data_IF_091596871379
#
_entry.id   IF_091596871379
#
_cell.length_a   1.000
_cell.length_b   1.000
_cell.length_c   1.000
_cell.angle_alpha   90.00
_cell.angle_beta   90.00
_cell.angle_gamma   90.00
#
_symmetry.space_group_name_H-M   'P 1'
#
loop_
_entity.id
_entity.type
_entity.pdbx_description
1 polymer ?
#
# COMPACT_ATOMS: atom_id res chain seq x y z
N UNK A 1 27.88 0.51 12.33
CA UNK A 1 28.38 1.73 12.77
C UNK A 1 28.06 2.78 12.33
N UNK A 2 28.33 2.72 10.80
CA UNK A 2 27.53 3.85 10.15
C UNK A 2 26.29 4.45 10.33
N UNK A 3 25.05 2.96 10.84
CA UNK A 3 23.89 3.55 10.37
C UNK A 3 23.32 4.38 12.07
N UNK A 4 24.14 4.00 12.53
CA UNK A 4 23.47 4.80 14.11
C UNK A 4 24.30 6.42 14.29
N UNK A 5 25.07 6.92 13.22
CA UNK A 5 25.60 7.97 12.92
C UNK A 5 24.60 9.19 11.99
N UNK A 6 23.99 8.31 11.20
CA UNK A 6 23.15 8.91 10.30
C UNK A 6 21.38 9.08 10.87
N UNK A 7 21.43 8.36 11.92
CA UNK A 7 20.16 8.50 12.67
C UNK A 7 20.21 9.70 13.57
N UNK A 8 21.61 9.47 14.62
CA UNK A 8 21.70 10.39 15.10
C UNK A 8 21.81 12.24 14.43
N UNK A 9 21.95 12.25 13.43
CA UNK A 9 22.41 12.97 12.70
C UNK A 9 21.08 13.56 11.95
N UNK A 10 20.52 12.53 11.73
CA UNK A 10 19.04 13.01 11.22
C UNK A 10 17.77 13.22 12.20
N UNK A 11 18.16 12.89 13.50
CA UNK A 11 17.43 13.12 15.01
C UNK A 11 17.53 14.49 15.18
N UNK A 12 18.93 15.06 15.41
CA UNK A 12 19.55 16.28 15.49
C UNK A 12 19.01 17.39 14.45
N UNK A 13 18.28 17.03 13.02
CA UNK A 13 18.57 18.14 11.99
C UNK A 13 16.42 18.12 12.05
N UNK A 14 15.92 17.01 13.18
CA UNK A 14 14.68 16.98 13.04
C UNK A 14 14.65 17.93 14.09
N UNK A 15 15.24 17.63 15.43
CA UNK A 15 15.01 18.75 16.31
C UNK A 15 15.59 19.93 16.27
N UNK A 16 16.41 20.58 15.26
CA UNK A 16 16.42 21.48 14.89
C UNK A 16 15.64 22.58 14.21
N UNK A 17 14.85 21.63 12.96
CA UNK A 17 14.09 22.12 12.38
C UNK A 17 12.84 22.49 13.09
N UNK A 18 12.14 21.33 14.44
CA UNK A 18 11.09 21.92 14.96
C UNK A 18 11.16 22.74 15.67
N UNK A 19 12.63 23.59 16.30
CA UNK A 19 13.04 24.34 17.27
C UNK A 19 12.70 25.95 16.18
N UNK A 20 13.29 26.06 14.75
CA UNK A 20 13.13 26.48 14.29
C UNK A 20 11.92 27.47 13.73
N UNK A 21 10.76 26.76 13.14
CA UNK A 21 9.84 26.28 12.57
C UNK A 21 8.43 27.08 14.56
N UNK A 22 8.78 27.26 15.24
CA UNK A 22 8.26 27.82 16.65
C UNK A 22 7.88 29.06 16.76
N UNK A 23 8.87 30.03 15.83
CA UNK A 23 9.10 31.27 16.26
C UNK A 23 7.99 32.68 15.07
N UNK A 24 6.52 31.43 14.21
CA UNK A 24 5.64 32.72 13.78
C UNK A 24 4.07 32.86 14.26
N UNK A 25 3.62 33.97 14.25
CA UNK A 25 2.45 34.11 15.18
C UNK A 25 1.19 33.97 14.44
N UNK A 26 -0.14 33.37 15.52
CA UNK A 26 -1.19 32.85 14.87
C UNK A 26 -2.15 33.38 13.91
N UNK A 27 -1.57 33.00 12.57
CA UNK A 27 -2.62 32.70 11.84
C UNK A 27 -3.12 31.42 11.94
N UNK A 28 -4.76 30.95 11.65
CA UNK A 28 -5.27 30.06 11.50
C UNK A 28 -4.54 29.66 10.66
N UNK A 29 -4.08 27.96 11.14
CA UNK A 29 -3.62 26.95 10.00
C UNK A 29 -4.51 26.16 9.70
N UNK A 30 -4.67 25.01 8.62
CA UNK A 30 -5.22 23.92 8.21
C UNK A 30 -5.13 23.07 9.31
N UNK A 31 -6.35 21.88 9.36
CA UNK A 31 -6.40 21.05 11.21
C UNK A 31 -5.28 20.57 10.68
N UNK A 32 -4.77 19.82 11.73
CA UNK A 32 -3.12 18.82 11.65
C UNK A 32 -4.41 17.34 11.42
N UNK A 33 -3.87 16.16 11.12
CA UNK A 33 -4.77 14.83 11.26
C UNK A 33 -4.88 14.51 12.50
N UNK A 34 -6.32 13.72 12.93
CA UNK A 34 -6.58 14.15 14.63
C UNK A 34 -5.39 12.53 15.20
N UNK A 35 -5.39 13.22 16.52
CA UNK A 35 -4.51 12.55 17.38
C UNK A 35 -5.37 10.82 17.95
N UNK A 36 -4.30 9.83 16.86
CA UNK A 36 -5.27 8.56 17.09
C UNK A 36 -4.24 7.83 17.61
N UNK A 37 -4.54 6.16 17.93
CA UNK A 37 -3.46 5.00 17.97
C UNK A 37 -4.73 3.81 17.87
N UNK A 38 -4.01 3.11 16.98
CA UNK A 38 -4.83 1.78 16.25
C UNK A 38 -3.96 0.48 16.34
N UNK A 39 -4.63 -0.63 16.82
CA UNK A 39 -4.22 -1.88 17.17
C UNK A 39 -4.76 -2.87 16.25
N UNK A 40 -4.13 -3.72 15.41
CA UNK A 40 -4.77 -4.19 14.18
C UNK A 40 -3.99 -5.78 14.68
N UNK A 41 -4.88 -6.77 14.02
CA UNK A 41 -4.49 -8.27 13.65
C UNK A 41 -4.86 -8.11 12.80
N UNK A 42 -4.07 -8.78 11.72
CA UNK A 42 -4.27 -9.30 9.85
C UNK A 42 -4.12 -10.79 9.40
N UNK A 43 -5.20 -11.19 9.39
CA UNK A 43 -4.77 -12.36 8.15
C UNK A 43 -5.41 -12.63 6.96
N UNK A 44 -4.16 -12.85 6.34
CA UNK A 44 -4.46 -13.44 4.68
C UNK A 44 -4.32 -15.14 4.70
N UNK A 45 -5.24 -15.68 3.84
CA UNK A 45 -5.00 -17.15 3.27
C UNK A 45 -5.59 -17.30 2.19
N UNK A 46 -4.80 -17.48 0.45
CA UNK A 46 -5.05 -17.22 -0.35
C UNK A 46 -3.87 -17.63 -1.00
N UNK A 47 -3.78 -18.79 -2.25
CA UNK A 47 -3.33 -19.34 -3.24
C UNK A 47 -1.89 -19.88 -3.31
N UNK A 48 -1.95 -20.43 -1.43
CA UNK A 48 -0.87 -20.98 -1.06
C UNK A 48 -0.37 -20.30 -0.50
N UNK A 49 -0.34 -18.95 -0.20
CA UNK A 49 0.33 -18.11 0.74
C UNK A 49 -0.84 -18.00 2.46
N UNK A 50 0.01 -17.76 3.28
CA UNK A 50 -0.62 -17.57 4.75
C UNK A 50 0.53 -16.22 5.33
N UNK A 51 -0.32 -14.89 5.69
CA UNK A 51 0.26 -13.98 6.08
C UNK A 51 -0.39 -13.73 7.32
N UNK A 52 0.04 -13.57 8.70
CA UNK A 52 -0.80 -12.92 9.94
C UNK A 52 0.41 -12.09 10.49
N UNK A 53 -0.14 -10.94 11.53
CA UNK A 53 0.83 -10.39 12.35
C UNK A 53 -0.28 -9.29 12.85
N UNK A 54 0.15 -8.61 13.94
CA UNK A 54 0.05 -7.24 14.16
C UNK A 54 0.46 -5.89 13.66
N UNK A 55 0.03 -5.11 13.50
CA UNK A 55 -0.04 -3.74 13.48
C UNK A 55 -0.50 -2.59 14.19
N UNK A 56 0.28 -1.50 14.44
CA UNK A 56 0.37 -0.41 15.25
C UNK A 56 0.50 0.60 14.78
N UNK A 57 -0.49 1.67 15.08
CA UNK A 57 0.18 3.13 14.16
C UNK A 57 -0.26 4.02 15.96
N UNK A 58 0.34 4.57 15.84
CA UNK A 58 0.42 5.95 17.17
C UNK A 58 0.09 7.51 16.53
N UNK A 59 -0.32 8.45 16.62
CA UNK A 59 -0.01 9.58 16.26
C UNK A 59 -0.76 10.66 17.28
N UNK A 60 0.15 11.49 17.58
CA UNK A 60 0.01 12.73 18.45
C UNK A 60 0.75 14.06 17.95
N UNK A 61 -0.32 15.00 18.39
CA UNK A 61 -0.07 16.56 17.89
C UNK A 61 0.79 16.92 19.48
N UNK A 62 1.85 17.62 18.85
CA UNK A 62 2.86 18.00 20.52
C UNK A 62 2.54 19.45 20.31
N UNK A 63 2.30 20.33 19.60
CA UNK A 63 1.40 21.87 19.04
C UNK A 63 0.57 21.93 18.26
N UNK A 64 0.00 23.33 18.34
CA UNK A 64 -0.90 23.60 17.26
C UNK A 64 -0.61 23.21 15.25
N UNK A 65 0.65 23.22 15.64
CA UNK A 65 1.17 22.93 14.14
C UNK A 65 1.88 21.33 13.59
N UNK A 66 2.49 20.85 14.74
CA UNK A 66 2.98 19.88 14.44
C UNK A 66 2.18 18.51 14.96
N UNK A 67 2.37 17.39 14.37
CA UNK A 67 2.01 16.14 14.94
C UNK A 67 3.29 15.28 14.54
N UNK A 68 3.29 13.78 15.15
CA UNK A 68 4.08 13.13 14.64
C UNK A 68 3.34 11.81 14.66
N UNK A 69 3.96 10.87 13.94
CA UNK A 69 3.58 9.55 13.59
C UNK A 69 4.36 8.79 14.02
N UNK A 70 4.37 7.13 14.69
CA UNK A 70 4.80 6.12 14.15
C UNK A 70 4.11 4.65 14.34
N UNK A 71 4.39 4.08 13.19
CA UNK A 71 3.91 3.05 12.93
C UNK A 71 4.65 1.62 13.30
N UNK A 72 4.36 0.30 13.50
CA UNK A 72 4.88 -0.78 13.37
C UNK A 72 4.20 -1.74 12.67
N UNK A 73 4.22 -2.73 11.53
CA UNK A 73 3.66 -3.65 11.04
C UNK A 73 4.84 -5.02 11.14
N UNK A 74 4.30 -6.29 11.46
CA UNK A 74 4.80 -7.35 11.57
C UNK A 74 3.74 -8.37 10.86
N UNK A 75 4.33 -9.05 9.71
CA UNK A 75 3.86 -9.99 8.82
C UNK A 75 5.17 -11.48 9.33
N UNK A 76 4.19 -12.59 9.73
CA UNK A 76 4.94 -13.77 9.64
C UNK A 76 3.69 -14.26 8.55
N UNK A 77 4.71 -14.67 7.11
CA UNK A 77 4.69 -16.01 6.40
C UNK A 77 4.80 -16.68 5.69
N UNK A 78 3.77 -17.56 5.52
CA UNK A 78 3.94 -18.68 4.94
C UNK A 78 4.03 -19.07 3.44
N UNK A 79 4.83 -19.48 2.83
CA UNK A 79 4.57 -19.84 1.58
C UNK A 79 4.67 -20.90 0.99
N UNK A 80 3.39 -21.71 0.49
CA UNK A 80 3.61 -23.01 -0.64
C UNK A 80 2.57 -22.75 -1.49
N UNK A 81 2.57 -21.61 -2.16
CA UNK A 81 2.01 -20.85 -3.51
C UNK A 81 2.61 -21.98 -4.46
N UNK A 82 1.50 -22.40 -5.66
CA UNK A 82 2.44 -23.17 -6.96
C UNK A 82 3.64 -22.85 -6.82
N UNK A 83 4.15 -21.42 -7.35
CA UNK A 83 4.85 -21.18 -7.96
C UNK A 83 6.69 -21.73 -6.59
N UNK A 84 6.17 -21.70 -5.65
CA UNK A 84 7.17 -22.16 -4.35
C UNK A 84 6.88 -24.07 -4.87
N UNK A 85 5.79 -24.53 -4.18
CA UNK A 85 5.39 -25.97 -4.55
C UNK A 85 6.54 -26.73 -5.59
N UNK A 86 6.32 -26.41 -6.82
CA UNK A 86 6.40 -26.82 -8.01
C UNK A 86 7.66 -26.34 -8.56
N UNK A 87 8.49 -25.51 -8.16
CA UNK A 87 10.28 -25.21 -7.96
C UNK A 87 11.49 -25.34 -6.84
N UNK A 88 10.77 -25.34 -5.26
CA UNK A 88 11.35 -25.01 -4.23
C UNK A 88 10.57 -25.51 -3.19
N UNK A 89 10.74 -25.55 -1.58
CA UNK A 89 10.10 -26.52 -0.45
C UNK A 89 9.64 -24.89 0.19
N UNK A 90 8.02 -25.14 0.53
CA UNK A 90 7.73 -24.55 1.83
C UNK A 90 8.60 -23.28 2.11
N UNK A 91 8.39 -22.53 2.48
CA UNK A 91 9.60 -21.62 3.55
C UNK A 91 8.69 -20.50 4.42
N UNK A 92 8.90 -19.94 5.41
CA UNK A 92 8.44 -19.67 6.21
C UNK A 92 8.99 -18.18 6.40
N UNK A 93 8.55 -16.75 7.02
CA UNK A 93 10.09 -15.89 6.94
C UNK A 93 8.84 -14.78 7.66
N UNK A 94 9.20 -13.72 8.38
CA UNK A 94 9.22 -12.76 8.80
C UNK A 94 9.18 -11.42 8.33
N UNK A 95 9.00 -10.40 8.26
CA UNK A 95 8.76 -9.30 7.75
C UNK A 95 8.10 -8.29 8.56
N UNK A 96 9.26 -7.27 8.93
CA UNK A 96 8.92 -6.26 10.26
C UNK A 96 9.03 -4.79 9.30
N UNK A 97 7.94 -3.83 9.22
CA UNK A 97 8.29 -2.26 8.76
C UNK A 97 8.05 -1.50 10.17
N UNK A 98 8.89 -0.49 10.01
CA UNK A 98 8.94 0.41 10.86
C UNK A 98 8.86 1.65 10.26
N UNK A 99 7.31 2.40 10.80
CA UNK A 99 7.23 4.15 10.30
C UNK A 99 7.48 4.97 11.16
N UNK A 100 7.92 5.80 10.33
CA UNK A 100 7.98 7.60 11.58
C UNK A 100 7.53 8.69 10.71
N UNK A 101 7.04 9.14 10.93
CA UNK A 101 6.30 10.90 10.68
C UNK A 101 6.10 11.81 11.02
N UNK A 102 6.15 13.12 10.69
CA UNK A 102 6.03 14.67 10.65
C UNK A 102 5.19 14.85 9.86
N UNK A 103 4.02 15.75 10.89
CA UNK A 103 3.10 16.67 9.69
C UNK A 103 3.49 17.70 10.32
N UNK A 104 3.89 18.80 9.53
CA UNK A 104 3.36 20.31 9.92
C UNK A 104 2.41 21.56 9.11
N UNK A 105 1.53 22.06 9.93
CA UNK A 105 0.09 22.83 9.43
C UNK A 105 0.65 24.05 9.73
N UNK A 106 0.77 25.06 8.14
CA UNK A 106 1.16 26.32 7.65
C UNK A 106 0.17 26.85 7.24
N UNK A 107 -0.44 27.59 7.46
CA UNK A 107 -1.83 28.22 6.39
C UNK A 107 -2.53 27.02 6.26
N UNK A 108 -3.15 27.05 5.12
CA UNK A 108 -3.77 26.53 3.99
C UNK A 108 -2.90 25.03 3.71
N UNK A 109 -1.74 25.03 4.25
CA UNK A 109 -0.85 24.12 3.59
C UNK A 109 -0.46 23.02 4.59
N UNK A 110 -0.58 21.55 4.45
CA UNK A 110 -0.25 20.75 5.25
C UNK A 110 1.01 20.08 4.60
N UNK A 111 2.23 19.89 5.50
CA UNK A 111 3.43 19.11 4.57
C UNK A 111 3.73 18.47 5.65
N UNK A 112 4.24 16.68 4.93
CA UNK A 112 4.58 15.64 5.76
C UNK A 112 5.67 15.42 5.31
N UNK A 113 6.53 14.99 6.30
CA UNK A 113 7.53 14.06 6.27
C UNK A 113 7.56 12.76 6.56
N UNK A 114 8.17 11.51 5.88
CA UNK A 114 7.78 10.39 6.34
C UNK A 114 8.82 9.19 6.11
N UNK A 115 9.23 8.56 6.99
CA UNK A 115 10.25 7.42 6.29
C UNK A 115 9.88 5.83 6.79
N UNK A 116 10.00 4.86 5.91
CA UNK A 116 9.81 3.53 6.20
C UNK A 116 10.89 2.97 6.18
N UNK A 117 11.11 1.67 7.46
CA UNK A 117 12.02 1.03 6.94
C UNK A 117 11.30 -0.63 6.98
N UNK A 118 11.44 -1.22 6.20
CA UNK A 118 11.43 -2.79 6.01
C UNK A 118 12.56 -3.54 6.23
N UNK A 119 12.86 -5.00 6.70
CA UNK A 119 13.34 -5.95 6.77
C UNK A 119 12.75 -7.05 7.14
N UNK A 120 13.70 -8.05 6.22
CA UNK A 120 13.42 -9.46 5.90
C UNK A 120 14.65 -10.23 5.99
N UNK A 121 14.93 -11.38 6.45
CA UNK A 121 16.28 -11.82 6.04
C UNK A 121 16.80 -11.48 5.17
N UNK A 122 16.40 -11.43 4.21
CA UNK A 122 17.44 -11.55 3.03
C UNK A 122 17.00 -10.54 1.75
N UNK A 123 15.94 -9.72 2.37
CA UNK A 123 15.12 -7.91 1.71
C UNK A 123 15.45 -6.59 2.45
N UNK A 124 15.55 -6.28 2.30
CA UNK A 124 15.82 -4.47 3.35
C UNK A 124 15.22 -3.62 2.37
N UNK A 125 14.08 -2.78 2.71
CA UNK A 125 13.79 -1.54 2.27
C UNK A 125 14.07 -0.18 3.39
N UNK A 126 14.40 0.97 2.20
CA UNK A 126 14.54 2.04 3.29
C UNK A 126 13.53 3.21 2.02
N UNK A 127 12.82 3.89 2.81
CA UNK A 127 12.43 5.19 1.86
C UNK A 127 11.94 6.16 2.48
N UNK A 128 12.11 7.68 2.13
CA UNK A 128 11.71 8.45 2.47
C UNK A 128 10.78 9.81 1.58
N UNK A 129 9.75 9.94 2.20
CA UNK A 129 8.69 10.78 1.17
C UNK A 129 8.56 12.50 1.80
N UNK A 130 8.27 12.51 0.98
CA UNK A 130 7.51 14.49 1.23
C UNK A 130 6.40 14.76 0.63
N UNK A 131 5.26 14.89 1.61
CA UNK A 131 4.12 15.17 0.79
C UNK A 131 3.55 16.71 1.49
N UNK A 132 2.75 17.28 0.19
CA UNK A 132 2.23 18.42 0.30
C UNK A 132 1.03 18.86 0.12
N UNK A 133 -0.23 19.39 0.87
CA UNK A 133 -1.50 19.52 0.61
C UNK A 133 -1.76 20.79 0.79
N UNK A 134 -2.67 21.64 -0.20
CA UNK A 134 -2.74 22.99 -0.57
C UNK A 134 -4.30 23.02 -0.50
N UNK A 135 -5.01 23.89 0.27
CA UNK A 135 -6.40 23.78 0.45
C UNK A 135 -6.29 25.17 -0.36
N UNK A 136 -7.12 25.65 -1.61
CA UNK A 136 -7.25 26.76 -2.24
C UNK A 136 -8.92 26.92 -2.45
N UNK A 137 -8.81 28.51 -2.92
CA UNK A 137 -10.33 28.60 -3.05
C UNK A 137 -11.61 28.44 -1.67
N UNK A 138 -11.08 28.60 -0.63
CA UNK A 138 -11.41 29.03 0.93
C UNK A 138 -11.84 27.04 1.18
N UNK A 139 -10.89 25.92 0.91
CA UNK A 139 -11.25 24.82 0.95
C UNK A 139 -12.40 24.36 0.39
N UNK A 140 -12.25 24.33 -1.00
CA UNK A 140 -13.67 23.68 -1.93
C UNK A 140 -12.59 23.36 -3.01
N UNK A 141 -11.46 23.32 -2.76
CA UNK A 141 -10.47 22.36 -3.34
C UNK A 141 -8.94 22.25 -2.57
N UNK A 142 -8.49 20.92 -2.79
CA UNK A 142 -7.21 20.32 -2.59
C UNK A 142 -6.27 20.20 -3.37
N UNK A 143 -5.24 20.75 -3.46
CA UNK A 143 -3.90 19.80 -4.14
C UNK A 143 -3.20 19.31 -3.67
N UNK A 144 -2.50 18.34 -3.74
CA UNK A 144 -1.91 17.46 -3.08
C UNK A 144 -0.80 16.79 -4.38
N UNK A 145 0.70 17.16 -3.72
CA UNK A 145 1.97 17.38 -4.70
C UNK A 145 2.40 15.65 -3.35
N UNK A 146 3.50 14.77 -3.93
CA UNK A 146 3.83 14.10 -3.06
C UNK A 146 5.29 13.51 -3.69
N UNK A 147 6.54 12.98 -3.01
CA UNK A 147 7.58 12.46 -3.67
C UNK A 147 7.66 11.41 -2.88
N UNK A 148 8.08 9.92 -3.15
CA UNK A 148 8.93 9.00 -2.55
C UNK A 148 10.10 8.79 -3.43
N UNK A 149 11.34 8.72 -2.51
CA UNK A 149 12.53 7.74 -2.84
C UNK A 149 12.80 6.61 -2.15
N UNK A 150 12.98 5.69 -2.54
CA UNK A 150 12.98 4.13 -2.11
C UNK A 150 14.43 3.77 -2.22
N UNK A 151 15.31 2.71 -1.56
CA UNK A 151 16.53 2.22 -1.98
C UNK A 151 16.60 0.74 -1.19
N UNK A 152 16.58 -0.13 -1.97
CA UNK A 152 16.00 -1.38 -1.49
C UNK A 152 17.43 -2.41 -1.52
N UNK A 153 17.64 -3.32 -0.89
CA UNK A 153 18.94 -4.45 -0.82
C UNK A 153 18.35 -5.81 -0.96
N UNK A 154 18.69 -6.43 -1.89
CA UNK A 154 18.19 -7.65 -2.56
C UNK A 154 19.27 -8.85 -1.58
N UNK A 155 19.05 -9.72 -0.69
CA UNK A 155 19.66 -11.26 -0.68
C UNK A 155 18.85 -12.37 -1.03
N UNK A 156 20.50 -13.08 -0.93
CA UNK A 156 19.97 -14.66 -1.18
C UNK A 156 20.11 -15.56 -0.19
N UNK A 157 18.77 -16.01 0.77
CA UNK A 157 18.93 -16.60 1.87
C UNK A 157 20.28 -18.09 1.30
N UNK A 158 21.27 -19.04 1.91
CA UNK A 158 21.76 -19.79 1.87
C UNK A 158 23.04 -19.34 0.41
N UNK A 159 23.06 -18.48 0.28
CA UNK A 159 24.55 -17.80 -1.00
C UNK A 159 24.95 -16.46 -0.38
N UNK A 160 25.60 -17.04 0.49
CA UNK A 160 26.35 -15.56 1.12
C UNK A 160 27.98 -14.98 -0.04
N UNK A 161 27.51 -13.63 -0.03
CA UNK A 161 27.91 -12.96 -1.12
C UNK A 161 27.09 -12.64 -2.69
N UNK A 162 25.82 -12.92 -2.53
CA UNK A 162 24.59 -12.52 -3.30
C UNK A 162 24.06 -10.99 -3.13
N UNK A 163 24.10 -9.89 -3.57
CA UNK A 163 23.87 -9.28 -3.01
C UNK A 163 23.45 -7.94 -5.00
N UNK A 164 21.87 -7.59 -4.84
CA UNK A 164 21.71 -7.00 -5.47
C UNK A 164 20.86 -5.39 -5.16
N UNK A 165 20.42 -4.49 -5.75
CA UNK A 165 20.26 -3.19 -5.13
C UNK A 165 18.71 -2.79 -6.30
N UNK A 166 18.17 -1.92 -5.65
CA UNK A 166 16.76 -1.54 -6.64
C UNK A 166 16.72 -0.27 -5.50
N UNK A 167 16.56 1.05 -6.89
CA UNK A 167 15.84 2.21 -6.47
C UNK A 167 14.82 2.49 -6.68
N UNK A 168 13.83 3.28 -5.99
CA UNK A 168 12.51 3.74 -6.10
C UNK A 168 12.22 5.22 -6.33
N UNK A 169 11.66 5.65 -7.03
CA UNK A 169 11.09 6.71 -7.40
C UNK A 169 9.83 7.03 -7.64
N UNK A 170 8.84 7.57 -6.53
CA UNK A 170 7.55 7.84 -6.99
C UNK A 170 6.89 9.18 -6.50
N UNK A 171 5.94 9.45 -7.69
CA UNK A 171 5.68 11.10 -7.49
C UNK A 171 4.18 11.14 -7.58
N UNK A 172 3.80 11.74 -6.74
CA UNK A 172 2.05 11.96 -6.89
C UNK A 172 1.44 12.94 -7.14
N UNK A 173 0.72 13.66 -7.58
CA UNK A 173 -0.39 14.56 -8.02
C UNK A 173 -1.68 14.46 -7.34
N UNK A 174 -2.26 15.02 -6.69
CA UNK A 174 -3.74 14.47 -6.63
C UNK A 174 -4.37 16.59 -6.49
N UNK A 175 -5.59 16.30 -6.67
CA UNK A 175 -6.82 17.13 -6.71
C UNK A 175 -7.90 16.69 -6.33
N UNK A 176 -8.65 17.17 -5.12
CA UNK A 176 -9.81 16.86 -4.55
C UNK A 176 -10.75 18.19 -4.81
N UNK A 177 -12.00 18.09 -4.82
CA UNK A 177 -12.84 19.03 -5.74
C UNK A 177 -13.89 18.69 -4.42
N UNK A 178 -14.65 19.63 -3.77
CA UNK A 178 -16.15 19.34 -3.67
C UNK A 178 -17.28 20.54 -4.49
N UNK A 179 -17.43 19.17 -4.78
CA UNK A 179 -18.74 19.31 -5.76
C UNK A 179 -19.94 20.14 -5.42
N UNK A 180 -20.62 19.42 -4.26
CA UNK A 180 -22.05 19.94 -3.28
C UNK A 180 -21.48 19.80 -1.94
N UNK A 181 -22.12 20.07 -1.40
CA UNK A 181 -22.47 19.88 0.53
C UNK A 181 -22.27 18.45 0.72
N UNK A 182 -22.44 17.55 0.07
CA UNK A 182 -22.96 16.03 -0.07
C UNK A 182 -21.81 15.24 -1.37
N UNK A 183 -21.42 15.42 -1.83
CA UNK A 183 -20.22 15.17 -3.40
C UNK A 183 -19.06 15.45 -2.97
N UNK A 184 -18.09 15.11 -2.70
CA UNK A 184 -16.56 15.40 -3.15
C UNK A 184 -16.30 14.15 -4.33
N UNK A 185 -15.06 14.86 -4.85
CA UNK A 185 -14.24 14.09 -6.16
C UNK A 185 -13.08 14.16 -6.12
N UNK A 186 -12.44 13.42 -6.57
CA UNK A 186 -10.92 13.74 -6.53
C UNK A 186 -10.20 12.54 -7.68
N UNK A 187 -9.35 13.39 -8.48
CA UNK A 187 -8.20 12.87 -9.22
C UNK A 187 -6.88 12.89 -8.83
N UNK A 188 -5.93 11.50 -8.97
CA UNK A 188 -4.91 11.95 -8.89
C UNK A 188 -4.11 10.59 -10.24
N UNK A 189 -2.92 11.13 -9.95
CA UNK A 189 -2.22 10.64 -10.70
C UNK A 189 -0.60 10.45 -9.81
N UNK A 190 0.15 8.96 -10.64
CA UNK A 190 0.74 8.68 -9.59
C UNK A 190 2.21 8.55 -11.28
N UNK A 191 3.22 8.82 -11.29
CA UNK A 191 4.65 8.21 -11.88
C UNK A 191 5.41 7.42 -10.65
N UNK A 192 5.67 6.21 -11.87
CA UNK A 192 6.97 5.57 -10.24
C UNK A 192 8.04 5.09 -11.64
N UNK A 193 9.16 5.07 -10.84
CA UNK A 193 10.48 4.83 -11.79
C UNK A 193 11.50 4.14 -11.09
N UNK A 194 11.43 2.60 -11.29
CA UNK A 194 12.53 1.69 -10.88
C UNK A 194 13.48 1.28 -11.42
N UNK A 195 14.89 1.34 -10.86
CA UNK A 195 15.93 0.76 -11.75
C UNK A 195 16.85 -0.13 -10.50
N UNK A 196 17.33 -1.20 -10.97
CA UNK A 196 18.20 -1.88 -10.41
C UNK A 196 17.32 -3.49 -10.18
N UNK A 197 17.53 -4.34 -9.38
CA UNK A 197 17.13 -5.42 -9.39
C UNK A 197 15.57 -6.19 -9.33
N UNK A 198 14.86 -5.96 -10.51
CA UNK A 198 13.14 -6.15 -10.06
C UNK A 198 12.95 -7.80 -10.54
N UNK A 199 13.24 -8.52 -9.57
CA UNK A 199 12.86 -10.04 -9.63
C UNK A 199 13.80 -10.14 -8.23
N UNK A 200 13.33 -11.84 -8.32
CA UNK A 200 13.27 -12.48 -7.15
C UNK A 200 14.14 -13.78 -7.39
N UNK A 201 15.52 -13.50 -6.09
CA UNK A 201 16.26 -14.66 -6.73
C UNK A 201 15.87 -16.25 -6.66
N UNK A 202 14.65 -16.21 -6.17
CA UNK A 202 13.96 -17.49 -5.48
C UNK A 202 13.19 -18.13 -7.52
N UNK A 203 13.22 -17.12 -8.09
CA UNK A 203 11.57 -17.42 -9.28
C UNK A 203 12.48 -18.04 -10.28
N UNK A 204 11.97 -19.15 -10.81
CA UNK A 204 12.13 -19.81 -12.08
C UNK A 204 10.97 -19.36 -13.23
N UNK A 205 11.50 -19.32 -14.64
CA UNK A 205 10.47 -19.22 -15.63
C UNK A 205 11.14 -20.76 -16.12
N UNK A 206 10.40 -21.40 -17.34
CA UNK A 206 10.00 -22.20 -18.38
C UNK A 206 10.28 -21.54 -19.36
N UNK A 207 11.74 -22.64 -20.01
CA UNK A 207 11.57 -22.16 -21.52
C UNK A 207 11.71 -23.76 -22.04
N UNK A 208 10.83 -24.19 -23.27
CA UNK A 208 10.99 -25.46 -23.53
C UNK A 208 10.79 -26.40 -22.39
N UNK A 209 10.05 -26.34 -21.80
CA UNK A 209 9.34 -27.43 -20.32
C UNK A 209 10.56 -27.24 -19.45
N UNK A 210 11.91 -26.87 -19.68
CA UNK A 210 13.09 -26.81 -18.57
C UNK A 210 12.69 -25.73 -17.71
N UNK A 211 13.06 -25.79 -16.48
CA UNK A 211 12.98 -24.73 -15.19
C UNK A 211 14.26 -23.39 -15.25
N UNK A 212 14.20 -22.74 -15.63
CA UNK A 212 15.51 -21.23 -15.52
C UNK A 212 15.27 -20.00 -14.95
N UNK A 213 16.06 -19.65 -14.17
CA UNK A 213 16.18 -18.27 -13.79
C UNK A 213 15.35 -17.32 -14.46
N UNK A 214 14.51 -16.97 -13.85
CA UNK A 214 14.11 -15.97 -14.30
C UNK A 214 14.55 -14.83 -14.33
N UNK A 215 14.60 -14.07 -15.62
CA UNK A 215 15.18 -12.37 -16.06
C UNK A 215 14.42 -11.52 -16.19
N UNK A 216 14.23 -10.58 -15.85
CA UNK A 216 13.53 -9.29 -15.52
C UNK A 216 14.30 -8.27 -16.34
N UNK A 217 13.50 -7.15 -16.99
CA UNK A 217 14.46 -5.55 -17.28
C UNK A 217 14.73 -5.11 -15.75
N UNK A 218 15.77 -4.34 -15.61
CA UNK A 218 16.26 -3.88 -14.68
C UNK A 218 15.76 -2.25 -14.16
N UNK A 219 14.78 -2.09 -15.45
CA UNK A 219 14.12 -0.99 -15.31
C UNK A 219 12.82 -0.89 -15.41
N UNK A 220 12.06 -0.21 -15.00
CA UNK A 220 10.35 -0.02 -15.02
C UNK A 220 10.23 1.46 -14.57
N UNK A 221 9.13 1.81 -15.60
CA UNK A 221 8.70 2.82 -15.30
C UNK A 221 6.83 2.84 -15.30
N UNK A 222 5.99 3.21 -14.24
CA UNK A 222 4.75 2.74 -14.41
C UNK A 222 3.85 4.44 -13.98
N UNK A 223 2.75 4.43 -14.46
CA UNK A 223 1.69 5.22 -14.06
C UNK A 223 0.42 4.58 -14.30
N UNK A 224 0.01 5.66 -13.06
CA UNK A 224 -1.40 5.16 -12.54
C UNK A 224 -2.38 6.60 -12.90
N UNK A 225 -3.82 6.38 -13.35
CA UNK A 225 -4.45 7.60 -13.08
C UNK A 225 -5.58 7.32 -11.94
N UNK A 226 -6.39 8.11 -11.63
CA UNK A 226 -7.31 7.41 -10.46
C UNK A 226 -8.56 8.46 -10.18
N UNK A 227 -9.94 8.16 -10.32
CA UNK A 227 -10.92 9.02 -9.78
C UNK A 227 -11.24 8.53 -8.83
N UNK A 228 -12.40 9.36 -7.98
CA UNK A 228 -13.21 8.86 -6.97
C UNK A 228 -13.87 9.80 -6.55
N UNK A 229 -14.91 9.20 -6.53
CA UNK A 229 -16.39 10.24 -6.16
C UNK A 229 -17.23 9.14 -5.19
N UNK A 230 -17.13 10.30 -3.56
CA UNK A 230 -17.90 10.06 -2.36
C UNK A 230 -19.22 10.87 -1.77
N UNK A 231 -20.18 10.41 -2.34
CA UNK A 231 -21.47 10.71 -1.74
C UNK A 231 -22.28 10.49 -0.82
N UNK A 232 -22.98 11.39 0.03
CA UNK A 232 -23.68 11.49 0.91
C UNK A 232 -24.82 11.46 0.51
N UNK A 233 -25.79 10.11 0.31
CA UNK A 233 -27.14 9.83 -0.17
C UNK A 233 -28.68 10.27 0.56
N UNK A 234 -28.16 10.49 2.30
CA UNK A 234 -29.24 10.78 3.00
C UNK A 234 -28.90 9.31 3.87
N UNK A 235 -30.22 9.78 4.86
CA UNK A 235 -30.74 8.32 6.02
C UNK A 235 -29.02 7.73 6.67
N UNK A 236 -28.28 8.72 6.59
CA UNK A 236 -27.23 8.30 7.38
C UNK A 236 -26.17 7.06 6.33
N UNK A 237 -26.37 7.62 5.50
CA UNK A 237 -26.08 6.37 3.99
C UNK A 237 -24.78 7.45 3.44
N UNK A 238 -23.83 6.68 2.83
CA UNK A 238 -23.13 7.29 1.69
C UNK A 238 -22.45 6.31 0.65
N UNK A 239 -22.30 6.46 -0.55
CA UNK A 239 -21.47 5.74 -1.40
C UNK A 239 -20.18 6.18 -2.02
N UNK A 240 -19.45 5.40 -2.53
CA UNK A 240 -18.54 5.42 -3.39
C UNK A 240 -18.23 5.05 -4.39
N UNK A 241 -17.76 5.53 -5.44
CA UNK A 241 -17.09 4.82 -6.87
C UNK A 241 -15.74 5.26 -6.72
N UNK A 242 -14.83 4.27 -7.30
CA UNK A 242 -13.77 4.38 -7.81
C UNK A 242 -12.97 3.55 -8.85
N UNK A 243 -12.62 4.18 -10.06
CA UNK A 243 -11.82 4.11 -11.35
C UNK A 243 -10.44 4.06 -11.35
N UNK A 244 -9.56 2.88 -11.40
CA UNK A 244 -8.12 2.88 -11.18
C UNK A 244 -7.61 2.65 -12.46
N UNK A 245 -6.57 3.50 -13.80
CA UNK A 245 -6.23 3.42 -14.89
C UNK A 245 -4.73 2.71 -14.47
N UNK A 246 -4.01 1.25 -14.58
CA UNK A 246 -2.41 1.41 -14.42
C UNK A 246 -1.80 1.15 -15.81
N UNK A 247 -0.53 1.38 -16.56
CA UNK A 247 0.05 1.02 -17.25
C UNK A 247 2.11 1.25 -17.11
N UNK A 248 2.44 0.34 -18.06
CA UNK A 248 4.11 0.75 -17.96
C UNK A 248 4.54 0.41 -18.81
N UNK A 249 6.27 0.39 -18.55
CA UNK A 249 7.10 -0.29 -19.58
C UNK A 249 7.41 -1.22 -20.02
N UNK A 250 6.66 -2.39 -18.82
CA UNK A 250 6.61 -3.53 -18.97
C UNK A 250 5.14 -4.40 -20.09
N UNK A 251 4.43 -3.30 -20.76
CA UNK A 251 3.18 -3.67 -21.26
C UNK A 251 1.75 -4.00 -20.29
N UNK A 252 2.23 -4.38 -18.85
CA UNK A 252 1.10 -4.26 -18.48
C UNK A 252 -0.19 -3.05 -18.39
N UNK A 253 -1.14 -3.37 -18.38
CA UNK A 253 -2.01 -2.74 -18.55
C UNK A 253 -3.15 -3.12 -17.43
N UNK A 254 -3.60 -2.39 -16.62
CA UNK A 254 -4.41 -2.75 -15.85
C UNK A 254 -5.70 -1.60 -15.08
N UNK A 255 -7.16 -2.13 -15.07
CA UNK A 255 -8.40 -1.68 -14.77
C UNK A 255 -8.40 -2.21 -13.42
N UNK A 256 -9.26 -1.24 -12.16
CA UNK A 256 -9.55 -0.90 -11.38
C UNK A 256 -10.96 -0.77 -11.00
N UNK A 257 -11.86 -1.38 -10.68
CA UNK A 257 -13.60 -0.34 -10.52
C UNK A 257 -13.55 -1.25 -9.06
N UNK A 258 -14.06 0.24 -8.43
CA UNK A 258 -14.87 -0.15 -7.15
C UNK A 258 -16.21 0.66 -6.73
N UNK A 259 -17.02 0.06 -5.90
CA UNK A 259 -18.12 0.43 -6.03
C UNK A 259 -17.95 0.32 -4.11
N UNK A 260 -18.51 0.94 -2.93
CA UNK A 260 -19.12 0.71 -2.00
C UNK A 260 -20.00 1.43 -1.25
N UNK A 261 -20.57 0.89 -0.55
CA UNK A 261 -22.15 1.77 0.00
C UNK A 261 -21.59 1.92 1.95
N UNK A 262 -22.14 2.61 2.85
CA UNK A 262 -21.59 3.24 4.02
C UNK A 262 -22.77 3.49 4.75
N UNK A 263 -22.81 2.32 5.64
CA UNK A 263 -24.45 2.63 6.47
C UNK A 263 -24.17 2.76 8.05
N UNK A 264 -24.71 3.73 9.10
CA UNK A 264 -25.18 3.67 10.22
C UNK A 264 -26.07 2.98 10.78
N UNK A 265 -26.39 2.31 11.50
CA UNK A 265 -27.39 1.76 12.11
C UNK A 265 -27.11 1.75 13.61
N UNK A 266 -28.46 2.33 13.90
CA UNK A 266 -28.26 3.51 15.23
C UNK A 266 -27.11 4.32 15.27
N UNK A 267 -27.01 4.97 16.27
CA UNK A 267 -25.50 5.49 17.02
C UNK A 267 -24.60 4.56 16.97
N UNK A 268 -24.03 3.22 17.38
CA UNK A 268 -22.76 2.58 17.85
C UNK A 268 -22.18 1.90 16.36
N UNK A 269 -23.09 1.47 15.38
CA UNK A 269 -22.85 0.80 14.63
C UNK A 269 -22.88 1.23 13.29
N UNK A 270 -21.71 1.01 12.67
CA UNK A 270 -21.46 1.45 11.05
C UNK A 270 -20.90 0.03 10.55
N UNK A 271 -21.68 -0.03 9.39
CA UNK A 271 -21.41 -1.13 8.33
C UNK A 271 -21.14 -0.31 7.17
N UNK A 272 -19.99 -1.24 6.34
CA UNK A 272 -19.82 -0.87 4.85
C UNK A 272 -19.32 -1.76 4.24
N UNK A 273 -19.84 -2.14 3.06
CA UNK A 273 -19.71 -3.36 2.00
C UNK A 273 -19.27 -2.56 0.76
N UNK A 274 -18.40 -3.58 0.10
CA UNK A 274 -17.35 -3.11 -1.39
C UNK A 274 -17.62 -3.95 -2.30
N UNK A 275 -17.76 -3.93 -3.48
CA UNK A 275 -17.35 -4.70 -4.43
C UNK A 275 -16.35 -3.94 -5.60
N UNK A 276 -15.38 -4.78 -5.60
CA UNK A 276 -13.91 -4.57 -6.54
C UNK A 276 -13.88 -5.42 -7.21
N UNK A 277 -13.36 -4.84 -8.83
CA UNK A 277 -12.97 -5.77 -10.26
C UNK A 277 -11.73 -5.29 -10.72
N UNK A 278 -11.34 -6.20 -10.83
CA UNK A 278 -9.70 -5.73 -11.39
C UNK A 278 -9.23 -7.00 -12.56
N UNK A 279 -8.59 -6.27 -13.59
CA UNK A 279 -8.07 -6.57 -14.89
C UNK A 279 -7.20 -6.42 -15.02
N UNK A 280 -5.96 -7.21 -15.74
CA UNK A 280 -4.46 -7.20 -15.88
C UNK A 280 -4.43 -7.79 -17.49
N UNK A 281 -3.59 -7.40 -18.34
CA UNK A 281 -2.90 -7.93 -19.16
C UNK A 281 -1.51 -8.34 -19.04
N UNK A 282 -0.65 -9.17 -19.44
CA UNK A 282 0.68 -9.63 -19.03
C UNK A 282 1.63 -8.77 -19.35
N UNK A 283 2.49 -9.30 -18.88
CA UNK A 283 3.72 -7.76 -19.38
C UNK A 283 4.19 -8.64 -20.67
N UNK A 284 5.27 -7.56 -21.14
CA UNK A 284 5.69 -8.20 -22.62
C UNK A 284 6.52 -9.62 -22.61
N UNK A 285 7.50 -9.85 -21.48
CA UNK A 285 8.36 -11.11 -21.53
C UNK A 285 7.83 -12.35 -20.27
N UNK A 286 6.33 -11.61 -20.34
CA UNK A 286 5.75 -13.04 -19.56
C UNK A 286 5.48 -14.47 -19.84
N UNK A 287 5.63 -15.13 -20.12
CA UNK A 287 5.18 -16.54 -20.71
C UNK A 287 5.29 -17.87 -19.17
N UNK A 288 4.04 -18.53 -19.86
CA UNK A 288 3.60 -19.68 -18.72
C UNK A 288 4.55 -20.75 -19.19
N UNK A 289 5.18 -21.04 -20.33
CA UNK A 289 6.39 -21.81 -21.05
C UNK A 289 6.63 -21.04 -22.49
N UNK A 290 7.75 -20.68 -22.31
CA UNK A 290 8.31 -19.88 -23.39
C UNK A 290 9.08 -20.83 -24.64
N UNK A 291 8.72 -20.83 -26.02
CA UNK A 291 8.61 -21.43 -27.11
C UNK A 291 10.19 -21.15 -27.82
N UNK A 292 11.03 -19.72 -27.43
CA UNK A 292 11.70 -19.48 -27.79
C UNK A 292 12.82 -18.84 -26.83
N UNK A 293 14.06 -18.70 -27.25
CA UNK A 293 15.08 -18.16 -25.65
C UNK A 293 14.97 -16.62 -26.38
N UNK A 294 14.79 -15.96 -25.05
CA UNK A 294 14.31 -14.57 -25.32
C UNK A 294 15.74 -14.13 -23.97
N UNK A 295 16.25 -12.67 -24.13
CA UNK A 295 16.60 -12.07 -23.03
C UNK A 295 16.02 -11.61 -21.68
N UNK A 296 14.67 -11.70 -21.99
CA UNK A 296 13.52 -11.26 -20.46
C UNK A 296 12.67 -12.53 -20.48
N UNK A 297 12.29 -13.06 -19.57
CA UNK A 297 11.60 -14.59 -19.25
C UNK A 297 10.82 -14.48 -18.55
N UNK A 298 9.90 -14.81 -17.82
CA UNK A 298 9.43 -14.36 -16.68
C UNK A 298 8.21 -15.56 -16.49
N UNK A 299 7.91 -16.30 -15.95
CA UNK A 299 6.91 -17.11 -15.48
C UNK A 299 6.01 -16.84 -13.87
N UNK A 300 6.34 -15.63 -13.31
CA UNK A 300 5.69 -15.03 -12.51
C UNK A 300 4.22 -14.55 -12.50
N UNK A 301 3.52 -15.12 -11.82
CA UNK A 301 1.95 -15.20 -11.80
C UNK A 301 0.97 -13.81 -11.99
N UNK A 302 2.14 -12.91 -11.58
CA UNK A 302 1.67 -11.35 -11.41
C UNK A 302 1.86 -10.98 -12.20
N UNK A 303 2.79 -11.28 -12.92
CA UNK A 303 2.84 -10.89 -14.57
C UNK A 303 2.13 -10.93 -15.46
N UNK A 304 1.15 -12.25 -15.00
CA UNK A 304 0.66 -12.74 -16.39
C UNK A 304 -0.82 -12.61 -16.60
N UNK A 305 -2.05 -12.44 -17.50
CA UNK A 305 -3.02 -12.06 -17.77
C UNK A 305 -4.09 -12.58 -16.40
N UNK A 306 -4.73 -11.86 -15.58
CA UNK A 306 -5.76 -12.10 -15.08
C UNK A 306 -6.70 -11.62 -14.59
N UNK A 307 -7.33 -11.98 -14.19
CA UNK A 307 -9.30 -10.60 -13.14
C UNK A 307 -9.13 -11.12 -12.05
N UNK A 308 -9.35 -10.19 -11.20
CA UNK A 308 -10.13 -10.47 -9.96
C UNK A 308 -11.24 -10.20 -9.65
N UNK A 309 -12.26 -10.55 -8.76
CA UNK A 309 -13.43 -9.76 -8.21
C UNK A 309 -13.35 -9.83 -6.18
N UNK A 310 -13.26 -8.85 -5.99
CA UNK A 310 -13.18 -8.39 -4.17
C UNK A 310 -14.47 -8.16 -3.64
N UNK A 311 -14.96 -9.60 -2.93
CA UNK A 311 -16.24 -8.35 -2.49
C UNK A 311 -15.80 -8.17 -0.50
N UNK A 312 -16.06 -7.07 -0.32
CA UNK A 312 -15.61 -7.10 1.25
C UNK A 312 -16.78 -6.28 2.24
N UNK A 313 -16.51 -7.01 3.83
CA UNK A 313 -17.16 -6.00 4.52
C UNK A 313 -16.65 -5.51 6.07
N UNK A 314 -16.97 -4.46 6.39
CA UNK A 314 -16.38 -4.26 7.64
C UNK A 314 -17.21 -3.54 8.60
N UNK A 315 -17.40 -3.47 10.00
CA UNK A 315 -18.49 -3.51 10.75
C UNK A 315 -17.76 -2.76 11.98
N UNK A 316 -18.18 -1.84 12.45
CA UNK A 316 -17.59 -0.83 13.03
C UNK A 316 -18.32 -0.30 14.69
N UNK A 317 -18.15 -0.74 15.80
CA UNK A 317 -18.93 -0.77 16.92
C UNK A 317 -17.75 0.58 17.48
N UNK A 318 -18.97 1.36 17.65
CA UNK A 318 -18.47 2.59 19.24
C UNK A 318 -18.71 1.91 20.31
N UNK A 319 -17.49 1.59 21.13
CA UNK A 319 -17.26 0.59 22.84
C UNK A 319 -16.97 2.29 23.53
N UNK A 320 -16.51 3.48 23.31
CA UNK A 320 -16.86 4.50 24.27
C UNK A 320 -16.75 5.73 23.56
N UNK A 321 -17.26 6.90 24.00
CA UNK A 321 -17.27 8.41 23.51
C UNK A 321 -17.66 9.39 24.50
N UNK A 322 -16.70 10.18 24.55
CA UNK A 322 -16.93 11.44 25.32
C UNK A 322 -16.57 12.72 24.03
N UNK A 323 -17.60 13.59 23.64
CA UNK A 323 -17.85 14.26 23.05
C UNK A 323 -16.43 15.24 23.48
N UNK A 324 -15.91 15.49 22.26
CA UNK A 324 -14.77 16.62 22.29
C UNK A 324 -13.57 16.01 23.08
N UNK A 325 -13.19 15.20 23.77
CA UNK A 325 -12.01 14.53 24.01
C UNK A 325 -11.79 12.82 23.37
N UNK A 326 -12.59 11.95 22.97
CA UNK A 326 -12.55 11.07 22.37
C UNK A 326 -13.32 10.31 21.98
N UNK A 327 -12.73 9.11 21.21
CA UNK A 327 -13.98 7.89 20.40
C UNK A 327 -13.20 6.71 20.72
N UNK A 328 -13.70 5.79 20.98
CA UNK A 328 -12.73 4.37 20.84
C UNK A 328 -14.09 3.56 20.05
N UNK A 329 -13.56 3.00 19.05
CA UNK A 329 -14.64 1.68 18.05
C UNK A 329 -13.14 0.40 17.77
N UNK A 330 -14.29 -0.54 18.22
CA UNK A 330 -13.61 -2.14 17.78
C UNK A 330 -14.32 -1.97 15.99
N UNK A 331 -13.29 -2.33 15.47
CA UNK A 331 -13.68 -2.91 13.99
C UNK A 331 -13.33 -4.47 13.45
N UNK A 332 -13.84 -4.87 12.77
CA UNK A 332 -14.18 -6.48 12.34
C UNK A 332 -13.42 -6.08 10.49
N UNK A 333 -13.55 -6.25 9.80
CA UNK A 333 -13.18 -6.57 8.37
C UNK A 333 -12.99 -8.19 7.87
N UNK A 334 -13.90 -8.14 6.39
CA UNK A 334 -13.51 -9.57 6.25
C UNK A 334 -13.53 -9.35 4.44
N UNK A 335 -12.63 -10.13 3.84
CA UNK A 335 -12.60 -9.02 1.88
C UNK A 335 -12.35 -11.49 1.39
N UNK A 336 -13.06 -11.49 0.44
CA UNK A 336 -13.03 -12.18 -0.31
C UNK A 336 -12.94 -12.07 -1.50
N UNK A 337 -11.70 -12.49 -2.41
CA UNK A 337 -11.04 -12.27 -3.17
C UNK A 337 -11.25 -13.40 -4.30
N UNK A 338 -11.60 -13.57 -5.26
CA UNK A 338 -11.60 -15.15 -6.19
C UNK A 338 -10.30 -14.31 -7.70
N UNK A 339 -9.12 -14.92 -7.48
CA UNK A 339 -8.76 -14.70 -8.89
C UNK A 339 -8.85 -15.90 -9.92
N UNK A 340 -8.76 -15.25 -11.19
CA UNK A 340 -8.81 -15.90 -12.39
C UNK A 340 -7.44 -15.87 -13.59
N UNK A 341 -6.82 -16.90 -13.63
CA UNK A 341 -5.24 -16.52 -14.52
C UNK A 341 -5.84 -17.16 -15.49
N UNK A 342 -5.66 -16.14 -17.06
CA UNK A 342 -6.14 -16.95 -18.15
C UNK A 342 -4.79 -17.50 -19.05
N UNK A 343 -3.48 -17.05 -18.66
CA UNK A 343 -2.38 -17.75 -19.31
C UNK A 343 -1.43 -18.24 -18.38
N UNK A 344 -1.82 -18.27 -17.24
CA UNK A 344 -1.01 -18.94 -16.14
C UNK A 344 -1.71 -20.57 -15.93
N UNK A 345 -0.73 -21.71 -16.10
CA UNK A 345 -1.45 -22.91 -16.21
C UNK A 345 -0.81 -23.17 -14.99
N UNK A 346 -1.77 -23.90 -13.98
CA UNK A 346 -1.35 -24.96 -12.97
C UNK A 346 -0.58 -26.18 -13.31
N UNK A 347 1.09 -26.33 -13.72
CA UNK A 347 1.73 -27.77 -13.74
C UNK A 347 0.72 -28.92 -13.11
N UNK A 348 0.01 -28.62 -11.98
CA UNK A 348 -0.39 -30.10 -11.64
C UNK A 348 -1.46 -30.70 -12.08
N UNK A 349 -2.30 -29.75 -12.90
CA UNK A 349 -3.64 -30.49 -13.71
C UNK A 349 -3.89 -29.62 -14.56
N UNK A 350 -2.72 -29.06 -15.32
CA UNK A 350 -2.72 -28.54 -16.48
C UNK A 350 -4.10 -27.37 -16.94
N UNK A 351 -4.94 -27.23 -16.04
CA UNK A 351 -5.76 -25.86 -16.11
C UNK A 351 -5.14 -24.47 -15.89
N UNK A 352 -6.03 -23.58 -16.12
CA UNK A 352 -5.70 -22.09 -16.35
C UNK A 352 -5.73 -22.39 -14.40
N UNK A 353 -4.86 -21.14 -13.68
CA UNK A 353 -4.95 -21.28 -12.37
C UNK A 353 -6.01 -20.70 -12.16
N UNK A 354 -6.94 -21.09 -10.57
CA UNK A 354 -7.35 -19.90 -9.90
C UNK A 354 -7.45 -20.73 -8.70
N UNK A 355 -7.52 -19.29 -7.55
CA UNK A 355 -7.88 -19.80 -6.13
C UNK A 355 -8.53 -18.57 -5.59
N UNK A 356 -8.75 -18.72 -4.52
CA UNK A 356 -9.61 -17.75 -3.04
C UNK A 356 -8.96 -17.41 -2.45
N UNK A 357 -8.75 -16.08 -1.70
CA UNK A 357 -8.17 -15.56 -0.91
C UNK A 357 -8.88 -14.84 -0.07
N UNK A 358 -9.05 -15.05 1.14
CA UNK A 358 -9.64 -14.67 2.40
C UNK A 358 -8.47 -13.75 3.27
N UNK A 359 -9.21 -12.13 3.45
CA UNK A 359 -8.28 -11.62 4.01
C UNK A 359 -9.53 -11.05 5.44
N UNK A 360 -8.83 -11.10 6.64
CA UNK A 360 -9.38 -10.75 7.98
C UNK A 360 -8.42 -9.78 8.69
N UNK A 361 -9.21 -8.56 9.31
CA UNK A 361 -8.71 -7.34 10.20
C UNK A 361 -9.55 -7.38 11.58
N UNK A 362 -8.89 -7.46 12.32
CA UNK A 362 -9.48 -6.89 13.38
C UNK A 362 -8.70 -5.72 14.29
N UNK A 363 -9.58 -4.75 14.80
CA UNK A 363 -8.60 -3.90 15.15
C UNK A 363 -9.43 -2.69 15.81
N UNK A 364 -8.54 -2.52 16.72
CA UNK A 364 -9.48 -1.04 17.61
C UNK A 364 -8.28 0.09 17.28
N UNK A 365 -9.12 1.37 17.44
CA UNK A 365 -9.27 2.45 16.73
C UNK A 365 -9.46 3.79 18.56
N UNK A 366 -8.53 4.61 18.46
CA UNK A 366 -9.21 5.29 19.42
C UNK A 366 -8.63 7.04 18.78
N UNK A 367 -9.17 7.59 18.75
CA UNK A 367 -9.30 9.08 18.58
C UNK A 367 -9.02 10.03 20.14
N UNK A 368 -8.10 11.04 19.95
CA UNK A 368 -8.19 11.74 21.32
C UNK A 368 -7.40 13.33 21.16
#
# INVERSE_FOLDING_TARGET
MAATSLFKRALQWLVGLVGGLLATGAAKAIDLPEDRAEAMVHLYDGGGVKASGPALLVRKSLVDRVSVSASYYLDMVSNASIDVVTTASPYKENRSEYGLGLDYAYRDSLITLSTAFSREPDYTADSVSLDMSQEVFGGMSTIALGFTRGADKVGKHGTPGYFDSVKHWQYRLGLTQVLTPRWIASANFEALSDDGYLGSPYRVARVFGAAVPERNPRTRSARAIKFRVNGDIGNRSAVHAEYRYFWDTWAIKAHTTEFGYSRYFGDPWIGDVFLRIYQQKHALFYSDNAETETLYVSRNRQLSTFNNVSLGAKLSYRVAQVPGKYEVKANGAYEMVNFRHSDFTDIRTGAPYRYTAHVVQLYMSATF
#
